data_IF_756196637218
#
_entry.id   IF_756196637218
#
_cell.length_a   1.000
_cell.length_b   1.000
_cell.length_c   1.000
_cell.angle_alpha   90.00
_cell.angle_beta   90.00
_cell.angle_gamma   90.00
#
_symmetry.space_group_name_H-M   'P 1'
#
loop_
_entity.id
_entity.type
_entity.pdbx_description
1 polymer ?
#
# COMPACT_ATOMS: atom_id res chain seq x y z
N UNK A 1 12.23 -0.89 3.19
CA UNK A 1 12.07 -0.17 1.83
C UNK A 1 12.57 1.43 1.90
N UNK A 2 12.00 2.09 3.00
CA UNK A 2 12.74 3.44 2.71
C UNK A 2 14.00 3.95 3.03
N UNK A 3 14.64 3.19 3.85
CA UNK A 3 15.83 2.81 4.09
C UNK A 3 16.82 3.30 2.87
N UNK A 4 16.72 1.89 1.89
CA UNK A 4 17.56 1.99 0.17
C UNK A 4 16.96 3.39 -0.26
N UNK A 5 15.34 4.24 -0.23
CA UNK A 5 15.38 5.17 -1.08
C UNK A 5 15.96 6.23 -0.41
N UNK A 6 16.10 6.80 0.74
CA UNK A 6 16.93 7.51 1.24
C UNK A 6 18.24 7.21 0.87
N UNK A 7 18.97 6.78 0.69
CA UNK A 7 20.20 5.87 -0.12
C UNK A 7 20.56 6.45 -1.00
N UNK A 8 20.05 6.23 -1.96
CA UNK A 8 19.89 6.63 -3.71
C UNK A 8 19.47 8.28 -3.68
N UNK A 9 19.23 9.22 -2.25
CA UNK A 9 18.85 10.06 -2.51
C UNK A 9 17.52 10.73 -3.21
N UNK A 10 16.77 9.59 -3.56
CA UNK A 10 15.10 9.83 -4.06
C UNK A 10 14.34 11.42 -3.68
N UNK A 11 14.26 12.29 -4.68
CA UNK A 11 13.44 13.32 -3.90
C UNK A 11 12.11 13.15 -3.29
N UNK A 12 11.44 14.31 -2.46
CA UNK A 12 10.70 13.72 -1.67
C UNK A 12 9.21 12.98 -2.47
N UNK A 13 8.56 13.14 -3.56
CA UNK A 13 7.98 12.57 -4.24
C UNK A 13 7.82 11.16 -4.54
N UNK A 14 9.11 10.90 -4.61
CA UNK A 14 9.01 9.21 -4.45
C UNK A 14 8.88 8.55 -3.16
N UNK A 15 9.55 9.18 -2.37
CA UNK A 15 9.10 8.95 -0.52
C UNK A 15 7.83 8.94 -0.08
N UNK A 16 7.05 9.92 -0.59
CA UNK A 16 5.80 9.90 -0.42
C UNK A 16 4.86 8.51 -1.24
N UNK A 17 5.24 8.75 -2.67
CA UNK A 17 4.50 7.80 -3.47
C UNK A 17 4.97 6.27 -2.41
N UNK A 18 6.11 5.64 -1.99
CA UNK A 18 6.45 4.58 -1.54
C UNK A 18 5.28 4.52 -0.40
N UNK A 19 4.92 5.75 0.42
CA UNK A 19 3.98 5.55 1.22
C UNK A 19 2.72 5.29 1.06
N UNK A 20 2.55 6.12 0.00
CA UNK A 20 1.37 6.00 -0.40
C UNK A 20 1.07 4.45 -1.34
N UNK A 21 1.99 3.53 -1.79
CA UNK A 21 2.06 2.11 -1.97
C UNK A 21 1.85 0.72 -0.35
N UNK A 22 2.92 1.24 0.36
CA UNK A 22 3.09 0.82 1.56
C UNK A 22 1.16 0.83 2.21
N UNK A 23 0.79 1.92 2.54
CA UNK A 23 -0.78 1.78 2.68
C UNK A 23 -1.30 1.38 1.55
N UNK A 24 -1.62 1.43 0.86
CA UNK A 24 -2.45 0.75 -0.32
C UNK A 24 -2.54 -1.12 -0.51
N UNK A 25 -0.81 -1.20 -0.36
CA UNK A 25 -0.90 -2.83 0.33
C UNK A 25 -1.06 -3.39 1.29
N UNK A 26 -1.36 -2.78 2.42
CA UNK A 26 -2.07 -2.83 3.19
C UNK A 26 -3.57 -2.87 3.71
N UNK A 27 -4.46 -1.68 3.40
CA UNK A 27 -5.21 -2.01 3.53
C UNK A 27 -6.10 -2.54 2.42
N UNK A 28 -5.35 -2.80 0.88
CA UNK A 28 -6.15 -3.63 0.14
C UNK A 28 -5.60 -4.93 -0.02
N UNK A 29 -4.68 -5.53 1.42
CA UNK A 29 -4.31 -6.82 1.35
C UNK A 29 -3.80 -7.21 -0.13
N UNK A 30 -2.08 -6.30 -0.70
CA UNK A 30 -1.55 -6.34 -1.20
C UNK A 30 -0.70 -6.97 -0.60
N UNK A 31 -0.38 -8.69 -0.21
CA UNK A 31 0.56 -9.13 0.75
C UNK A 31 1.72 -9.81 -0.58
N UNK A 32 1.54 -9.39 -2.12
CA UNK A 32 3.06 -10.03 -2.91
C UNK A 32 3.66 -8.80 -2.93
N UNK A 33 4.30 -7.45 -1.84
CA UNK A 33 4.90 -6.51 -2.10
C UNK A 33 5.87 -6.47 -2.10
N UNK A 34 6.46 -7.64 -2.53
CA UNK A 34 7.77 -7.98 -2.70
C UNK A 34 9.05 -6.85 -3.40
N UNK A 35 10.21 -6.78 -3.35
CA UNK A 35 11.09 -5.48 -3.56
C UNK A 35 11.34 -5.48 -5.33
N UNK A 36 10.95 -6.75 -5.66
CA UNK A 36 10.67 -6.56 -7.47
C UNK A 36 9.42 -6.03 -7.89
N UNK A 37 8.75 -5.53 -6.72
CA UNK A 37 7.80 -4.94 -7.57
C UNK A 37 7.89 -3.34 -7.17
N UNK A 38 9.14 -3.14 -7.23
CA UNK A 38 9.32 -1.36 -7.00
C UNK A 38 10.91 -1.15 -8.31
N UNK A 39 10.03 -0.58 -9.27
CA UNK A 39 10.97 -0.31 -10.50
C UNK A 39 11.33 0.98 -10.55
N UNK A 40 12.79 1.72 -11.05
CA UNK A 40 13.42 2.63 -11.31
C UNK A 40 13.68 2.74 -12.84
N UNK A 41 13.38 4.35 -13.15
CA UNK A 41 13.98 4.68 -14.42
C UNK A 41 14.92 5.51 -14.72
N UNK A 42 16.21 5.56 -15.37
CA UNK A 42 17.29 5.60 -15.34
C UNK A 42 17.29 6.57 -16.55
N UNK A 43 17.03 8.02 -16.22
CA UNK A 43 17.03 9.43 -17.13
C UNK A 43 18.72 9.46 -17.74
N UNK A 44 18.76 9.97 -19.31
CA UNK A 44 19.80 10.17 -19.77
C UNK A 44 20.70 10.82 -18.89
N UNK A 45 20.58 11.64 -18.21
CA UNK A 45 21.50 12.29 -17.55
C UNK A 45 22.10 11.69 -15.95
N UNK A 46 22.24 10.27 -15.77
CA UNK A 46 22.49 9.58 -15.00
C UNK A 46 21.50 9.05 -13.95
N UNK A 47 20.15 10.40 -13.67
CA UNK A 47 19.64 10.35 -12.53
C UNK A 47 18.60 9.21 -12.38
N UNK A 48 17.85 8.87 -11.12
CA UNK A 48 16.87 7.86 -11.61
C UNK A 48 15.86 8.58 -10.68
N UNK A 49 14.53 8.24 -11.73
CA UNK A 49 13.53 7.96 -11.17
C UNK A 49 12.48 7.22 -10.80
N UNK A 50 11.74 7.31 -9.31
CA UNK A 50 10.82 6.05 -9.64
C UNK A 50 9.76 5.63 -10.72
N UNK A 51 9.51 4.55 -11.18
CA UNK A 51 8.84 3.79 -12.30
C UNK A 51 7.41 3.98 -11.76
N UNK A 52 6.22 4.31 -12.58
CA UNK A 52 4.50 4.12 -12.10
C UNK A 52 5.06 3.13 -11.43
N UNK A 53 3.78 2.61 -10.52
CA UNK A 53 3.30 1.61 -9.68
C UNK A 53 2.74 0.47 -10.28
N UNK A 54 3.01 -0.80 -10.10
CA UNK A 54 2.87 -1.69 -10.86
C UNK A 54 2.45 -2.80 -10.16
N UNK A 55 1.77 -3.82 -10.55
CA UNK A 55 1.08 -5.15 -9.55
C UNK A 55 0.76 -4.98 -8.53
N UNK A 56 -0.77 -4.21 -8.35
CA UNK A 56 -1.36 -3.59 -7.63
C UNK A 56 -2.38 -4.25 -7.81
N UNK A 57 -1.82 -5.71 -6.82
CA UNK A 57 -3.43 -6.75 -7.08
C UNK A 57 -3.82 -7.36 -5.80
N UNK A 58 -5.05 -7.56 -5.57
CA UNK A 58 -5.41 -8.53 -4.43
C UNK A 58 -5.13 -9.72 -4.03
N UNK A 59 -4.29 -9.99 -3.06
CA UNK A 59 -3.55 -11.39 -2.55
C UNK A 59 -4.82 -12.50 -2.33
N UNK A 60 -5.21 -13.07 -3.24
CA UNK A 60 -6.15 -14.17 -3.32
C UNK A 60 -5.33 -15.69 -2.61
N UNK A 61 -5.86 -15.97 -1.66
CA UNK A 61 -5.38 -17.14 -1.02
C UNK A 61 -6.55 -18.14 0.00
N UNK A 62 -7.64 -18.22 -1.03
CA UNK A 62 -8.69 -19.09 -0.23
C UNK A 62 -8.65 -20.36 -0.20
N UNK A 63 -6.74 -20.95 -0.43
CA UNK A 63 -6.91 -22.80 -0.10
C UNK A 63 -5.65 -22.54 1.35
N UNK A 64 -5.47 -22.06 1.55
CA UNK A 64 -4.90 -22.40 3.00
C UNK A 64 -5.05 -22.10 4.04
N UNK A 65 -6.49 -21.69 4.46
CA UNK A 65 -7.06 -21.02 6.03
C UNK A 65 -6.22 -20.60 6.82
N UNK A 66 -5.05 -19.76 6.02
CA UNK A 66 -4.07 -19.05 6.98
C UNK A 66 -3.77 -17.56 6.65
N UNK A 67 -3.06 -16.49 7.21
CA UNK A 67 -3.03 -15.59 6.95
C UNK A 67 -2.02 -15.35 6.02
N UNK A 68 -1.92 -14.99 5.10
CA UNK A 68 -0.48 -14.88 4.32
C UNK A 68 0.10 -13.39 5.00
N UNK A 69 1.50 -13.46 5.97
CA UNK A 69 2.26 -11.87 5.97
C UNK A 69 2.27 -11.61 4.31
N UNK A 70 2.61 -9.79 4.64
CA UNK A 70 3.36 -9.14 3.66
C UNK A 70 4.82 -9.60 3.56
N UNK A 71 5.28 -9.37 2.31
CA UNK A 71 6.79 -9.88 2.26
C UNK A 71 7.62 -8.81 2.37
N UNK A 72 7.06 -7.54 2.60
CA UNK A 72 7.79 -6.41 3.14
C UNK A 72 7.56 -6.18 4.97
N UNK A 73 8.17 -6.02 5.67
CA UNK A 73 7.92 -5.51 7.40
C UNK A 73 7.70 -4.21 7.33
N UNK A 74 6.82 -3.56 7.90
CA UNK A 74 6.66 -2.00 7.94
C UNK A 74 6.41 -2.24 9.40
N UNK A 75 6.99 -1.33 10.31
CA UNK A 75 7.52 -0.79 11.44
C UNK A 75 7.85 -2.42 12.44
N UNK A 76 8.70 -3.31 11.91
CA UNK A 76 9.15 -4.52 11.79
C UNK A 76 8.41 -5.81 11.71
N UNK A 77 6.83 -5.67 11.61
CA UNK A 77 5.81 -6.67 11.15
C UNK A 77 5.67 -6.88 9.94
N UNK A 78 5.03 -7.76 9.78
CA UNK A 78 4.77 -8.21 8.31
C UNK A 78 3.05 -8.67 8.62
N UNK A 79 2.70 -8.74 9.50
CA UNK A 79 1.23 -9.13 9.84
C UNK A 79 0.48 -7.97 11.15
N UNK A 80 -0.69 -8.59 11.47
CA UNK A 80 -1.66 -7.39 11.83
C UNK A 80 -1.11 -5.74 12.11
N UNK A 81 -0.55 -5.58 11.01
CA UNK A 81 -0.43 -3.64 10.89
C UNK A 81 -1.58 -3.17 11.11
N UNK A 82 -1.47 -1.92 12.19
CA UNK A 82 -2.58 -0.95 12.30
C UNK A 82 -2.20 0.32 12.53
N UNK A 83 -3.01 0.89 12.18
CA UNK A 83 -2.83 2.81 12.02
C UNK A 83 -1.51 3.27 12.77
N UNK A 84 -1.35 2.77 14.01
CA UNK A 84 0.01 2.87 15.07
C UNK A 84 1.10 2.82 14.01
N UNK A 85 1.61 1.58 13.26
CA UNK A 85 2.71 1.28 12.95
C UNK A 85 2.57 2.17 11.47
N UNK A 86 1.45 2.24 11.00
CA UNK A 86 1.68 3.36 9.51
C UNK A 86 2.08 4.27 9.88
N UNK A 87 2.14 5.08 10.50
CA UNK A 87 1.81 6.17 11.91
C UNK A 87 3.43 6.32 11.85
N UNK A 88 3.62 5.18 12.83
CA UNK A 88 5.16 5.41 13.43
C UNK A 88 6.25 5.19 12.17
N UNK A 89 5.63 4.72 11.05
CA UNK A 89 7.05 4.49 9.86
C UNK A 89 7.05 5.87 9.22
N UNK A 90 5.61 6.37 8.88
CA UNK A 90 5.31 7.97 8.40
C UNK A 90 6.28 9.17 9.39
N UNK A 91 6.51 8.92 10.51
CA UNK A 91 7.19 10.12 11.39
C UNK A 91 9.01 9.42 11.16
N UNK A 92 8.81 8.25 11.40
CA UNK A 92 10.60 7.87 11.13
C UNK A 92 10.91 8.56 9.42
N UNK A 93 10.45 8.23 8.80
CA UNK A 93 10.74 8.82 7.59
C UNK A 93 10.32 10.14 6.69
N UNK A 94 9.63 11.22 8.07
CA UNK A 94 9.14 12.58 7.74
C UNK A 94 7.81 12.49 6.69
N UNK A 95 7.06 11.44 6.41
CA UNK A 95 5.70 12.11 5.27
C UNK A 95 5.04 13.14 6.10
N UNK A 96 4.94 13.81 4.96
CA UNK A 96 4.15 14.68 5.31
C UNK A 96 3.02 14.85 5.37
N UNK A 97 2.08 15.65 6.19
CA UNK A 97 0.57 15.08 6.24
C UNK A 97 0.16 13.67 6.22
N UNK A 98 0.73 12.54 6.77
CA UNK A 98 0.70 11.15 6.50
C UNK A 98 -1.24 10.83 6.98
N UNK A 99 -2.05 11.23 8.01
CA UNK A 99 -3.74 11.08 7.94
C UNK A 99 -3.85 11.27 6.79
N UNK A 100 -3.80 12.72 6.29
CA UNK A 100 -4.21 13.02 4.79
C UNK A 100 -4.34 11.89 3.98
N UNK A 101 -2.78 11.45 3.54
CA UNK A 101 -2.70 10.32 2.69
C UNK A 101 -3.93 8.66 2.92
N UNK A 102 -3.06 8.48 4.14
CA UNK A 102 -4.83 7.71 4.85
C UNK A 102 -5.46 7.64 4.95
N UNK A 103 -6.23 8.54 4.78
CA UNK A 103 -7.61 9.14 4.35
C UNK A 103 -8.24 8.58 3.05
N UNK A 104 -7.67 9.17 2.36
CA UNK A 104 -7.71 9.27 1.01
C UNK A 104 -8.02 8.26 -0.02
N UNK A 105 -6.55 6.92 0.85
CA UNK A 105 -6.55 5.62 0.27
C UNK A 105 -7.93 4.92 0.81
N UNK A 106 -7.84 5.07 2.08
CA UNK A 106 -8.91 4.25 2.95
C UNK A 106 -10.11 4.45 2.33
N UNK A 107 -10.71 5.67 2.10
CA UNK A 107 -11.99 6.45 1.57
C UNK A 107 -12.33 5.53 0.58
N UNK A 108 -11.36 5.66 -0.41
CA UNK A 108 -11.10 4.67 -2.01
C UNK A 108 -11.60 3.19 -1.41
N UNK A 109 -11.20 2.68 -0.57
CA UNK A 109 -11.07 1.06 -0.60
C UNK A 109 -12.65 1.02 0.16
N UNK A 110 -13.11 2.02 1.01
CA UNK A 110 -14.33 2.08 1.73
C UNK A 110 -15.82 2.10 0.54
N UNK A 111 -15.17 2.74 -0.52
CA UNK A 111 -15.98 2.91 -1.91
C UNK A 111 -15.85 1.59 -2.29
N UNK A 112 -15.31 1.33 -2.30
CA UNK A 112 -14.54 -0.69 -3.13
C UNK A 112 -16.02 -1.40 -4.06
N UNK A 113 -16.74 -1.35 -3.19
CA UNK A 113 -17.99 -2.25 -3.76
C UNK A 113 -18.76 -1.52 -4.49
N UNK A 114 -19.10 0.24 -4.63
CA UNK A 114 -18.99 0.65 -5.75
C UNK A 114 -18.44 1.07 -7.07
N UNK A 115 -17.19 0.78 -6.35
CA UNK A 115 -16.05 0.62 -7.76
C UNK A 115 -16.75 -0.56 -8.60
N UNK A 116 -16.68 -1.53 -7.97
CA UNK A 116 -16.49 -3.17 -8.50
C UNK A 116 -18.08 -3.20 -9.04
N UNK A 117 -19.05 -2.59 -8.64
CA UNK A 117 -20.31 -3.01 -9.13
C UNK A 117 -20.44 -2.06 -10.67
N UNK A 118 -19.72 -1.08 -10.37
CA UNK A 118 -19.48 -0.04 -11.96
C UNK A 118 -18.65 -0.76 -13.05
N UNK A 119 -17.54 -1.40 -12.40
CA UNK A 119 -16.91 -2.27 -13.34
C UNK A 119 -17.50 -4.16 -13.88
N UNK A 120 -18.83 -4.43 -13.38
CA UNK A 120 -19.27 -5.41 -13.47
C UNK A 120 -18.74 -6.32 -12.89
N UNK A 121 -17.94 -6.33 -11.44
CA UNK A 121 -17.80 -7.57 -10.80
C UNK A 121 -18.21 -8.66 -10.11
N UNK A 122 -18.53 -9.94 -10.18
CA UNK A 122 -19.04 -10.62 -9.85
C UNK A 122 -19.17 -10.73 -8.19
N UNK A 123 -20.62 -10.55 -7.72
CA UNK A 123 -20.76 -10.21 -6.18
C UNK A 123 -20.16 -11.19 -5.53
N UNK A 124 -19.68 -12.54 -5.94
CA UNK A 124 -19.08 -13.10 -4.85
C UNK A 124 -17.44 -13.00 -4.85
N UNK A 125 -16.94 -12.60 -5.90
CA UNK A 125 -15.24 -11.67 -5.75
C UNK A 125 -15.74 -10.37 -5.14
N UNK A 126 -16.64 -9.71 -5.42
CA UNK A 126 -16.73 -8.12 -4.42
C UNK A 126 -16.86 -8.35 -3.07
N UNK A 127 -17.75 -9.63 -2.50
CA UNK A 127 -18.06 -9.56 -1.03
C UNK A 127 -16.92 -10.69 -0.99
N UNK A 128 -15.93 -11.16 -1.76
CA UNK A 128 -14.68 -11.93 -1.17
C UNK A 128 -13.67 -11.14 -0.54
N UNK A 129 -13.31 -10.24 -1.59
CA UNK A 129 -12.54 -9.45 -1.80
C UNK A 129 -12.60 -8.13 -0.22
N UNK A 130 -13.98 -7.91 -0.34
CA UNK A 130 -14.46 -6.52 0.59
C UNK A 130 -14.19 -7.22 2.28
N UNK A 131 -14.43 -8.96 2.06
CA UNK A 131 -14.16 -9.22 3.52
C UNK A 131 -13.20 -9.68 4.08
N UNK A 132 -11.99 -8.73 3.01
CA UNK A 132 -10.57 -9.37 4.02
C UNK A 132 -9.81 -7.84 4.05
N UNK A 133 -10.54 -6.65 3.71
CA UNK A 133 -9.66 -5.57 3.14
C UNK A 133 -9.58 -4.79 4.76
N UNK A 134 -8.78 -4.23 4.64
CA UNK A 134 -8.13 -4.01 6.11
C UNK A 134 -8.00 -2.26 6.77
N UNK A 135 -9.61 -2.01 6.02
CA UNK A 135 -9.98 -0.29 6.36
C UNK A 135 -10.15 0.11 7.79
N UNK A 136 -10.05 1.27 7.83
CA UNK A 136 -9.60 2.05 9.00
C UNK A 136 -11.32 2.79 9.45
N UNK A 137 -11.93 2.73 10.47
CA UNK A 137 -12.88 3.82 10.41
C UNK A 137 -12.40 5.59 9.62
N UNK A 138 -13.64 6.00 9.64
CA UNK A 138 -13.53 7.06 8.74
C UNK A 138 -13.02 8.17 9.47
N UNK A 139 -11.75 9.21 8.61
CA UNK A 139 -11.94 10.47 9.59
C UNK A 139 -10.79 10.56 11.01
N UNK A 140 -9.77 9.85 10.11
CA UNK A 140 -8.31 10.02 11.06
C UNK A 140 -7.88 11.46 11.17
N UNK A 141 -8.34 11.69 12.75
CA UNK A 141 -8.07 13.11 13.10
C UNK A 141 -6.59 13.16 13.77
#
# INVERSE_FOLDING_TARGET
>A
MFTFFNKINLDYTAKEQVFKIMVFNIIGRNVDDHTKNFGFNLKENGDYNFSPTYDLTFSYNENFHRITPHFLSDNGKNEDLNLADILTVADEYGIKNPKKIINEINEVFCDFRNIAEGLNTSERITNFIESKLKTFPYHIK
#
